data_IF_785679112201
#
_entry.id   IF_785679112201
#
_cell.length_a   1.000
_cell.length_b   1.000
_cell.length_c   1.000
_cell.angle_alpha   90.00
_cell.angle_beta   90.00
_cell.angle_gamma   90.00
#
_symmetry.space_group_name_H-M   'P 1'
#
loop_
_entity.id
_entity.type
_entity.pdbx_description
1 polymer ?
#
# COMPACT_ATOMS: atom_id res chain seq x y z
N UNK A 1 11.96 -66.20 20.72
CA UNK A 1 10.80 -66.16 19.47
C UNK A 1 10.71 -64.52 19.39
N UNK A 2 11.23 -64.17 18.34
CA UNK A 2 11.16 -63.62 16.92
C UNK A 2 9.39 -63.09 17.16
N UNK A 3 9.11 -62.09 16.26
CA UNK A 3 10.29 -60.98 14.99
C UNK A 3 8.76 -59.78 15.40
N UNK A 4 10.13 -58.53 15.18
CA UNK A 4 9.89 -57.79 14.01
C UNK A 4 8.28 -57.28 13.35
N UNK A 5 7.94 -56.09 13.73
CA UNK A 5 7.51 -55.52 12.63
C UNK A 5 7.83 -54.01 13.19
N UNK A 6 8.61 -53.59 12.61
CA UNK A 6 8.86 -51.98 12.32
C UNK A 6 8.69 -51.65 10.90
N UNK A 7 7.07 -50.53 10.71
CA UNK A 7 7.15 -49.59 9.74
C UNK A 7 6.28 -48.32 9.63
N UNK A 8 7.30 -47.03 10.71
CA UNK A 8 7.34 -45.91 9.77
C UNK A 8 5.81 -45.93 9.01
N UNK A 9 5.23 -44.86 9.80
CA UNK A 9 4.13 -44.19 9.25
C UNK A 9 5.01 -42.75 9.33
N UNK A 10 5.30 -42.79 7.63
CA UNK A 10 5.94 -41.51 6.94
C UNK A 10 4.95 -40.50 7.03
N UNK A 11 5.22 -39.00 7.41
CA UNK A 11 5.01 -38.05 6.85
C UNK A 11 4.31 -37.65 5.56
N UNK A 12 2.95 -37.74 5.42
CA UNK A 12 2.17 -36.82 4.42
C UNK A 12 1.86 -35.64 4.93
N UNK A 13 3.02 -34.65 4.85
CA UNK A 13 2.51 -33.35 5.02
C UNK A 13 1.91 -33.00 3.25
N UNK A 14 0.94 -32.82 3.25
CA UNK A 14 0.34 -32.40 1.89
C UNK A 14 1.24 -30.79 1.47
N UNK A 15 2.11 -30.65 1.32
CA UNK A 15 2.76 -29.83 0.69
C UNK A 15 2.04 -29.29 -0.28
N UNK A 16 1.22 -27.81 -0.21
CA UNK A 16 0.56 -27.15 -1.70
C UNK A 16 1.36 -26.43 -2.10
N UNK A 17 2.05 -27.48 -2.82
CA UNK A 17 3.33 -26.86 -4.15
C UNK A 17 2.44 -26.26 -4.84
N UNK A 18 2.46 -24.95 -5.08
CA UNK A 18 2.10 -23.99 -5.86
C UNK A 18 2.58 -24.30 -7.03
N UNK A 19 1.65 -25.02 -8.19
CA UNK A 19 2.40 -25.06 -9.42
C UNK A 19 2.33 -24.00 -10.13
N UNK A 20 3.23 -23.16 -10.03
CA UNK A 20 3.44 -21.74 -10.92
C UNK A 20 3.21 -22.95 -12.25
N UNK A 21 2.38 -23.05 -13.14
CA UNK A 21 2.67 -23.04 -14.50
C UNK A 21 3.14 -22.07 -14.97
N UNK A 22 4.65 -22.29 -14.87
CA UNK A 22 5.00 -20.87 -16.21
C UNK A 22 4.80 -21.19 -17.60
N UNK A 23 3.84 -19.80 -17.37
CA UNK A 23 3.85 -18.89 -18.79
C UNK A 23 5.08 -18.49 -19.28
N UNK A 24 5.57 -19.28 -20.65
CA UNK A 24 6.71 -19.17 -21.24
C UNK A 24 6.63 -17.40 -21.31
N UNK A 25 7.34 -16.63 -20.83
CA UNK A 25 7.43 -15.38 -21.10
C UNK A 25 7.81 -15.08 -22.48
N UNK A 26 6.64 -15.03 -23.90
CA UNK A 26 6.89 -14.70 -24.82
C UNK A 26 7.12 -13.23 -25.59
N UNK A 27 8.13 -12.35 -24.63
CA UNK A 27 8.26 -11.07 -24.79
C UNK A 27 10.15 -11.34 -25.77
N UNK A 28 10.36 -9.95 -26.27
CA UNK A 28 11.31 -9.95 -26.97
C UNK A 28 12.73 -9.74 -25.65
N UNK A 29 13.87 -10.13 -26.10
CA UNK A 29 14.78 -10.01 -24.63
C UNK A 29 15.22 -8.86 -25.23
N UNK A 30 15.14 -8.32 -23.92
CA UNK A 30 15.65 -6.05 -23.75
C UNK A 30 16.82 -6.51 -23.57
N UNK A 31 17.39 -7.17 -22.10
CA UNK A 31 18.72 -7.43 -21.75
C UNK A 31 18.98 -8.66 -21.24
N UNK A 32 19.76 -9.10 -20.90
CA UNK A 32 20.62 -10.26 -19.85
C UNK A 32 20.66 -9.74 -18.69
N UNK A 33 20.60 -9.57 -17.66
CA UNK A 33 20.91 -9.37 -16.30
C UNK A 33 21.87 -10.26 -15.74
N UNK A 34 22.73 -11.01 -15.19
CA UNK A 34 23.52 -11.97 -14.59
C UNK A 34 22.77 -13.53 -15.27
N UNK A 35 22.09 -14.16 -14.46
CA UNK A 35 21.12 -15.45 -15.12
C UNK A 35 19.40 -14.87 -15.67
N UNK A 36 19.38 -13.77 -14.93
CA UNK A 36 17.91 -13.40 -15.57
C UNK A 36 17.96 -12.86 -16.95
N UNK A 37 16.44 -13.20 -17.95
CA UNK A 37 16.75 -12.27 -18.85
C UNK A 37 15.31 -10.95 -18.60
N UNK A 38 15.62 -10.03 -18.65
CA UNK A 38 14.82 -8.98 -19.05
C UNK A 38 14.31 -9.13 -20.39
N UNK A 39 12.69 -9.30 -20.19
CA UNK A 39 11.76 -9.23 -21.63
C UNK A 39 10.77 -8.06 -21.62
N UNK A 40 10.74 -8.11 -22.99
CA UNK A 40 9.51 -7.17 -23.33
C UNK A 40 8.15 -6.93 -21.77
N UNK A 41 7.63 -8.26 -21.93
CA UNK A 41 6.63 -8.99 -21.24
C UNK A 41 6.88 -8.37 -19.70
N UNK A 42 8.02 -8.88 -19.19
CA UNK A 42 8.11 -8.62 -17.68
C UNK A 42 8.37 -7.04 -17.83
N UNK A 43 8.79 -6.87 -18.69
CA UNK A 43 9.22 -4.48 -18.26
C UNK A 43 7.58 -4.40 -18.31
N UNK A 44 6.95 -4.46 -19.50
CA UNK A 44 5.95 -4.07 -19.58
C UNK A 44 4.51 -4.38 -18.65
N UNK A 45 4.52 -5.68 -17.50
CA UNK A 45 4.09 -5.82 -17.16
C UNK A 45 3.96 -5.51 -15.30
N UNK A 46 5.89 -4.82 -15.25
CA UNK A 46 6.42 -4.37 -13.80
C UNK A 46 5.74 -2.85 -14.37
N UNK A 47 5.88 -2.22 -15.51
CA UNK A 47 5.32 -0.62 -15.62
C UNK A 47 4.20 -0.82 -15.70
N UNK A 48 3.13 -1.36 -15.72
CA UNK A 48 1.77 -1.57 -15.75
C UNK A 48 1.34 -0.98 -14.38
N UNK A 49 1.47 -2.33 -13.17
CA UNK A 49 1.49 -2.68 -12.18
C UNK A 49 2.62 -0.92 -11.57
N UNK A 50 3.14 -0.31 -12.17
CA UNK A 50 3.61 0.98 -11.69
C UNK A 50 2.72 2.13 -11.66
N UNK A 51 2.10 1.99 -12.63
CA UNK A 51 1.13 3.08 -13.25
C UNK A 51 -0.31 2.74 -12.48
N UNK A 52 -0.71 1.50 -11.96
CA UNK A 52 -1.92 1.32 -10.88
C UNK A 52 -1.16 1.68 -9.49
N UNK A 53 -0.03 1.51 -9.11
CA UNK A 53 0.11 1.90 -8.10
C UNK A 53 0.49 3.84 -7.93
N UNK A 54 1.04 4.27 -8.76
CA UNK A 54 1.19 5.49 -8.76
C UNK A 54 -0.22 6.02 -8.50
N UNK A 55 -0.88 5.74 -9.57
CA UNK A 55 -2.84 6.15 -9.51
C UNK A 55 -3.35 6.04 -8.26
N UNK A 56 -2.93 4.76 -7.53
CA UNK A 56 -3.94 4.71 -6.40
C UNK A 56 -3.17 5.18 -5.35
N UNK A 57 -1.43 5.57 -5.10
CA UNK A 57 -0.94 6.69 -4.16
C UNK A 57 -1.41 8.18 -4.30
N UNK A 58 -1.19 8.37 -5.63
CA UNK A 58 -2.03 9.51 -5.91
C UNK A 58 -3.08 10.12 -5.75
N UNK A 59 -4.27 9.04 -5.91
CA UNK A 59 -5.46 9.18 -5.79
C UNK A 59 -5.68 10.09 -6.59
N UNK A 60 -5.09 9.64 -7.79
CA UNK A 60 -5.22 10.40 -9.53
C UNK A 60 -5.58 9.28 -10.76
N UNK A 61 -6.85 9.33 -11.73
CA UNK A 61 -6.86 8.53 -12.46
C UNK A 61 -5.74 8.44 -13.48
N UNK A 62 -5.68 7.23 -13.89
CA UNK A 62 -4.61 6.96 -15.02
C UNK A 62 -4.42 8.15 -15.87
N UNK A 63 -5.75 8.24 -16.57
CA UNK A 63 -5.61 9.53 -17.72
C UNK A 63 -4.87 10.65 -17.82
N UNK A 64 -5.31 10.77 -16.25
CA UNK A 64 -4.59 12.19 -15.55
C UNK A 64 -3.30 12.02 -15.81
N UNK A 65 -2.32 10.87 -15.43
CA UNK A 65 -1.33 10.52 -15.31
C UNK A 65 -0.25 10.70 -16.49
N UNK A 66 -0.90 9.80 -17.27
CA UNK A 66 -0.75 9.72 -18.64
C UNK A 66 -0.94 11.45 -19.46
N UNK A 67 -1.39 12.18 -19.00
CA UNK A 67 -1.88 13.42 -20.03
C UNK A 67 -0.67 14.28 -19.27
N UNK A 68 -0.11 14.03 -17.83
CA UNK A 68 1.15 14.79 -17.40
C UNK A 68 2.63 14.22 -17.85
N UNK A 69 2.05 12.88 -18.48
CA UNK A 69 3.80 12.43 -18.81
C UNK A 69 3.32 12.95 -20.42
N UNK A 70 2.83 13.46 -20.98
CA UNK A 70 2.39 13.73 -22.61
C UNK A 70 2.79 15.49 -22.32
N UNK A 71 2.44 16.26 -21.21
CA UNK A 71 2.78 17.62 -20.97
C UNK A 71 3.09 18.08 -19.99
N UNK A 72 4.20 17.73 -19.89
CA UNK A 72 5.43 17.78 -19.01
C UNK A 72 5.06 19.61 -18.18
N UNK A 73 4.59 20.97 -19.30
CA UNK A 73 4.16 22.17 -18.86
C UNK A 73 2.98 22.09 -17.68
N UNK A 74 2.50 21.04 -17.71
CA UNK A 74 1.40 21.22 -16.59
C UNK A 74 1.71 19.98 -15.89
N UNK A 75 2.61 19.91 -15.49
CA UNK A 75 2.96 18.87 -13.51
C UNK A 75 2.88 20.42 -12.90
N UNK A 76 2.56 19.51 -11.93
CA UNK A 76 2.61 21.08 -10.58
C UNK A 76 3.71 21.05 -10.26
N UNK A 77 4.00 22.41 -9.94
CA UNK A 77 5.86 22.47 -9.28
C UNK A 77 6.11 21.99 -8.25
N UNK A 78 5.54 21.66 -7.39
CA UNK A 78 5.41 20.16 -6.24
C UNK A 78 7.15 19.37 -6.70
N UNK A 79 8.06 19.52 -6.18
CA UNK A 79 9.17 18.33 -6.33
C UNK A 79 8.17 16.72 -6.77
N UNK A 80 7.82 16.60 -5.40
CA UNK A 80 7.10 15.10 -5.21
C UNK A 80 6.62 14.66 -6.51
N UNK A 81 5.36 15.72 -7.07
CA UNK A 81 4.94 14.96 -8.23
C UNK A 81 5.65 15.50 -9.81
N UNK A 82 6.35 15.99 -9.73
CA UNK A 82 7.41 16.28 -10.85
C UNK A 82 8.24 14.85 -11.09
N UNK A 83 8.65 14.19 -9.30
CA UNK A 83 9.12 12.77 -9.69
C UNK A 83 8.75 11.96 -9.68
N UNK A 84 7.21 11.70 -9.29
CA UNK A 84 6.71 10.79 -9.77
C UNK A 84 6.51 10.62 -10.86
N UNK A 85 5.77 11.85 -11.92
CA UNK A 85 5.74 11.83 -13.57
C UNK A 85 6.81 11.67 -14.09
N UNK A 86 8.15 12.16 -13.55
CA UNK A 86 9.57 11.63 -14.30
C UNK A 86 9.86 10.07 -14.22
N UNK A 87 9.32 9.36 -12.81
CA UNK A 87 9.35 7.93 -12.92
C UNK A 87 8.26 7.30 -13.59
N UNK A 88 6.98 7.79 -14.03
CA UNK A 88 6.16 6.81 -14.99
C UNK A 88 6.82 7.29 -16.73
N UNK A 89 7.62 8.52 -16.74
CA UNK A 89 8.45 8.11 -17.96
C UNK A 89 9.28 6.46 -18.32
N UNK A 90 8.63 5.72 -19.97
CA UNK A 90 9.15 4.52 -19.75
C UNK A 90 10.43 4.30 -19.64
N UNK A 91 11.46 4.89 -20.67
CA UNK A 91 13.07 5.24 -19.92
C UNK A 91 13.28 5.27 -18.57
N UNK A 92 12.88 6.33 -18.07
CA UNK A 92 13.51 6.58 -16.59
C UNK A 92 12.86 5.52 -15.41
N UNK A 93 11.96 5.01 -16.11
CA UNK A 93 10.99 3.42 -14.75
C UNK A 93 12.00 2.15 -15.81
N UNK A 94 12.43 2.15 -17.15
CA UNK A 94 12.98 1.54 -17.11
C UNK A 94 14.58 0.75 -16.28
N UNK A 95 14.91 2.62 -16.48
CA UNK A 95 16.33 2.55 -15.39
C UNK A 95 16.16 2.00 -13.94
N UNK A 96 15.12 2.73 -13.40
CA UNK A 96 15.01 2.09 -12.24
C UNK A 96 14.53 0.77 -12.05
N UNK A 97 13.85 -0.01 -12.76
CA UNK A 97 13.58 -1.47 -12.89
C UNK A 97 14.75 -2.48 -13.22
N UNK A 98 15.62 -1.60 -14.07
CA UNK A 98 16.88 -2.54 -14.52
C UNK A 98 17.98 -2.36 -13.22
N UNK A 99 17.89 -1.01 -12.37
CA UNK A 99 19.08 -0.95 -11.28
C UNK A 99 18.17 -1.98 -10.06
N UNK A 100 16.94 -1.70 -9.68
CA UNK A 100 16.44 -3.04 -8.90
C UNK A 100 16.76 -4.13 -9.24
N UNK A 101 16.70 -4.97 -10.61
CA UNK A 101 17.10 -6.28 -10.37
C UNK A 101 18.17 -6.76 -10.69
N UNK A 102 19.37 -5.94 -11.05
CA UNK A 102 20.65 -5.75 -10.45
C UNK A 102 21.14 -6.10 -8.77
N UNK A 103 20.36 -4.77 -7.98
CA UNK A 103 20.61 -4.97 -6.58
C UNK A 103 19.97 -6.11 -5.97
N UNK A 104 18.92 -6.42 -6.83
CA UNK A 104 17.72 -7.71 -6.42
C UNK A 104 19.11 -9.05 -6.51
N UNK A 105 19.71 -9.14 -7.74
CA UNK A 105 20.43 -10.68 -7.98
C UNK A 105 21.64 -10.37 -6.97
N UNK A 106 22.08 -9.63 -6.29
CA UNK A 106 23.01 -9.33 -5.36
C UNK A 106 22.99 -9.84 -4.08
N UNK A 107 21.51 -9.35 -3.81
CA UNK A 107 21.02 -9.80 -2.67
C UNK A 107 20.60 -11.02 -2.73
N UNK A 108 20.22 -11.55 -3.21
CA UNK A 108 19.82 -13.11 -3.57
C UNK A 108 21.33 -14.12 -3.43
N UNK A 109 21.90 -13.86 -4.03
CA UNK A 109 23.14 -14.27 -3.98
C UNK A 109 23.94 -14.13 -2.86
N UNK A 110 23.70 -13.14 -2.23
CA UNK A 110 24.61 -12.97 -0.43
C UNK A 110 23.88 -13.90 0.29
N UNK A 111 22.27 -14.53 -0.07
CA UNK A 111 21.43 -14.73 0.75
C UNK A 111 20.77 -13.32 2.19
N UNK A 112 20.86 -12.19 0.85
CA UNK A 112 20.21 -11.07 2.26
C UNK A 112 18.64 -11.41 2.75
N UNK A 113 17.86 -11.65 1.51
CA UNK A 113 16.84 -12.31 2.02
C UNK A 113 16.31 -13.52 2.77
N UNK A 114 17.51 -14.16 3.08
CA UNK A 114 16.88 -15.38 3.72
C UNK A 114 17.22 -15.31 5.23
N UNK A 115 18.05 -14.01 5.46
CA UNK A 115 18.12 -13.32 6.83
C UNK A 115 16.62 -13.68 7.55
N UNK A 116 16.89 -14.03 9.04
CA UNK A 116 15.22 -14.11 9.50
C UNK A 116 14.67 -12.41 9.84
N UNK A 117 15.66 -11.61 9.69
CA UNK A 117 15.38 -10.27 10.26
C UNK A 117 14.64 -9.38 9.11
N UNK A 118 15.23 -9.83 8.09
CA UNK A 118 14.37 -9.45 6.25
C UNK A 118 13.41 -9.92 6.28
N UNK A 119 13.80 -11.99 6.49
CA UNK A 119 11.98 -12.23 6.18
C UNK A 119 11.22 -11.60 7.16
N UNK A 120 11.13 -11.08 7.98
CA UNK A 120 10.17 -10.88 9.52
C UNK A 120 10.10 -8.76 8.74
N UNK A 121 10.69 -8.28 8.12
CA UNK A 121 10.31 -7.32 7.40
C UNK A 121 9.55 -6.90 6.55
N UNK A 122 9.90 -8.35 5.40
CA UNK A 122 8.98 -8.61 4.10
C UNK A 122 7.75 -8.82 4.50
N UNK A 123 7.46 -9.84 5.41
CA UNK A 123 6.40 -10.11 5.87
C UNK A 123 5.54 -9.28 6.40
N UNK A 124 6.17 -8.34 6.80
CA UNK A 124 5.34 -7.03 7.22
C UNK A 124 5.09 -6.27 6.10
N UNK A 125 5.77 -6.00 5.50
CA UNK A 125 5.73 -5.10 4.40
C UNK A 125 4.48 -5.50 3.44
N UNK A 126 4.84 -6.73 3.13
CA UNK A 126 3.77 -7.47 2.34
C UNK A 126 1.99 -7.94 3.09
N UNK A 127 2.39 -7.76 4.40
CA UNK A 127 0.73 -7.63 5.13
C UNK A 127 0.27 -6.32 5.04
N UNK A 128 0.96 -5.27 5.04
CA UNK A 128 0.57 -3.71 5.30
C UNK A 128 0.36 -3.01 3.63
N UNK A 129 0.94 -3.60 2.85
CA UNK A 129 0.70 -3.88 1.06
C UNK A 129 -0.43 -4.54 0.60
N UNK A 130 -1.03 -5.25 0.86
CA UNK A 130 -1.87 -6.12 0.71
C UNK A 130 -3.46 -5.84 1.45
N UNK A 131 -3.03 -5.24 2.68
CA UNK A 131 -4.01 -4.79 3.77
C UNK A 131 -4.95 -3.07 2.86
N UNK A 132 -3.60 -2.22 2.91
CA UNK A 132 -3.46 -1.05 2.11
C UNK A 132 -4.80 -1.13 0.95
N UNK A 133 -3.98 -2.30 -0.15
CA UNK A 133 -4.50 -1.96 -1.09
C UNK A 133 -5.94 -2.93 -1.45
N UNK A 134 -6.16 -3.83 -0.66
CA UNK A 134 -7.38 -4.01 -0.31
C UNK A 134 -8.79 -3.33 0.24
N UNK A 135 -8.09 -2.70 0.67
CA UNK A 135 -8.88 -1.93 1.55
C UNK A 135 -9.11 -0.43 0.99
N UNK A 136 -8.27 0.49 -0.27
CA UNK A 136 -8.57 0.76 -0.98
C UNK A 136 -9.33 1.02 -1.79
N UNK A 137 -9.42 -0.55 -2.71
CA UNK A 137 -10.53 -0.84 -3.95
C UNK A 137 -11.92 -0.85 -3.21
N UNK A 138 -11.97 -1.52 -1.67
CA UNK A 138 -13.08 -1.30 -1.39
C UNK A 138 -13.61 0.04 -1.03
N UNK A 139 -12.65 0.60 -0.29
CA UNK A 139 -12.80 2.10 -0.38
C UNK A 139 -13.89 3.10 -1.53
N UNK A 140 -12.65 2.53 -2.82
CA UNK A 140 -13.25 3.77 -4.00
C UNK A 140 -14.26 2.89 -4.41
N UNK A 141 -14.74 1.97 -4.20
CA UNK A 141 -16.01 1.57 -4.30
C UNK A 141 -17.32 2.19 -4.29
N UNK A 142 -16.98 2.55 -2.74
CA UNK A 142 -18.12 2.94 -1.85
C UNK A 142 -18.22 4.76 -2.46
N UNK A 143 -17.16 5.23 -2.21
CA UNK A 143 -17.23 7.13 -2.41
C UNK A 143 -17.56 7.03 -3.71
N UNK A 144 -18.49 7.88 -4.27
CA UNK A 144 -18.75 8.11 -5.49
C UNK A 144 -19.90 9.36 -5.24
N UNK A 145 -18.11 10.32 -6.11
CA UNK A 145 -19.54 12.01 -5.86
C UNK A 145 -19.90 12.25 -6.99
N UNK A 146 -21.35 13.18 -6.47
CA UNK A 146 -22.01 13.27 -7.69
C UNK A 146 -21.69 14.71 -8.03
N UNK A 147 -22.08 15.50 -9.02
CA UNK A 147 -21.64 16.89 -9.52
C UNK A 147 -22.78 17.63 -8.60
N UNK A 148 -23.68 17.34 -7.86
CA UNK A 148 -24.36 17.85 -7.15
C UNK A 148 -23.83 18.33 -5.96
N UNK A 149 -23.01 16.94 -5.10
CA UNK A 149 -22.33 17.16 -4.06
C UNK A 149 -21.12 18.31 -3.90
N UNK A 150 -20.20 17.79 -5.42
CA UNK A 150 -19.12 19.48 -5.82
C UNK A 150 -19.84 20.53 -5.66
N UNK A 151 -20.55 20.70 -6.25
CA UNK A 151 -21.59 22.06 -6.41
C UNK A 151 -22.08 22.73 -4.87
N UNK A 152 -22.85 21.68 -4.20
CA UNK A 152 -22.87 22.24 -3.02
C UNK A 152 -21.51 22.54 -1.82
N UNK A 153 -20.27 21.38 -2.31
CA UNK A 153 -19.44 21.87 -1.32
C UNK A 153 -18.47 23.17 -1.56
N UNK A 154 -18.98 23.17 -2.90
CA UNK A 154 -18.13 24.30 -3.12
C UNK A 154 -18.58 25.68 -2.59
N UNK A 155 -19.95 25.79 -2.61
CA UNK A 155 -20.77 27.12 -2.28
C UNK A 155 -20.38 26.74 -0.94
N UNK A 156 -20.75 25.72 -0.12
CA UNK A 156 -20.25 25.79 1.49
C UNK A 156 -18.54 26.40 1.27
N UNK A 157 -17.81 26.15 0.84
CA UNK A 157 -16.54 26.56 1.11
C UNK A 157 -15.89 28.06 1.08
N UNK A 158 -17.14 28.44 0.04
CA UNK A 158 -17.18 30.11 -0.47
C UNK A 158 -18.03 30.23 0.85
N UNK A 159 -18.84 30.04 1.58
CA UNK A 159 -19.56 30.90 2.29
C UNK A 159 -18.91 30.74 3.70
N UNK A 160 -18.40 29.37 3.52
CA UNK A 160 -17.75 29.51 5.23
C UNK A 160 -16.10 29.68 5.16
N UNK A 161 -15.17 30.11 4.29
CA UNK A 161 -14.38 30.43 3.75
C UNK A 161 -14.03 31.14 3.06
N UNK A 162 -14.58 32.52 3.07
CA UNK A 162 -14.68 33.67 1.74
C UNK A 162 -13.21 34.44 1.49
N UNK A 163 -12.80 34.55 2.21
CA UNK A 163 -11.24 34.88 2.19
C UNK A 163 -10.64 34.05 1.36
N UNK A 164 -10.23 32.74 1.82
CA UNK A 164 -9.78 31.90 0.89
C UNK A 164 -10.18 31.19 -0.10
N UNK A 165 -11.43 31.64 -0.64
CA UNK A 165 -11.92 31.11 -1.72
C UNK A 165 -12.02 32.56 -2.70
N UNK A 166 -11.89 33.55 -2.14
CA UNK A 166 -11.23 34.62 -3.44
C UNK A 166 -10.87 34.75 -4.03
N UNK A 167 -10.63 34.86 -5.61
CA UNK A 167 -10.64 34.61 -6.65
C UNK A 167 -9.62 33.49 -7.42
N UNK A 168 -10.48 32.61 -6.51
CA UNK A 168 -10.61 30.59 -7.23
C UNK A 168 -11.79 30.83 -8.44
N UNK A 169 -11.32 30.11 -9.28
CA UNK A 169 -11.95 29.95 -10.45
C UNK A 169 -13.14 29.12 -10.19
N UNK A 170 -14.36 28.64 -10.55
CA UNK A 170 -15.51 28.20 -10.41
C UNK A 170 -14.65 26.55 -10.85
N UNK A 171 -14.07 25.94 -11.47
CA UNK A 171 -13.35 24.90 -11.25
C UNK A 171 -12.43 24.54 -10.59
N UNK A 172 -11.68 25.28 -9.79
CA UNK A 172 -10.83 24.89 -8.64
C UNK A 172 -11.82 24.58 -7.71
N UNK A 173 -13.39 25.75 -7.38
CA UNK A 173 -13.65 25.18 -6.26
C UNK A 173 -14.62 23.84 -6.52
N UNK A 174 -15.14 23.50 -7.53
CA UNK A 174 -15.43 22.73 -7.91
C UNK A 174 -14.46 21.36 -7.60
N UNK A 175 -13.39 21.44 -7.86
CA UNK A 175 -12.15 20.56 -7.83
C UNK A 175 -12.05 20.78 -6.01
N UNK A 176 -11.96 21.61 -5.39
CA UNK A 176 -11.60 21.62 -3.72
C UNK A 176 -13.12 20.83 -2.89
N UNK A 177 -13.93 21.22 -3.56
CA UNK A 177 -15.73 20.59 -2.85
C UNK A 177 -15.59 19.07 -3.62
N UNK A 178 -15.50 18.75 -4.80
CA UNK A 178 -14.94 17.25 -4.58
C UNK A 178 -14.14 16.66 -3.38
N UNK A 179 -12.86 17.19 -3.01
CA UNK A 179 -12.18 16.76 -2.38
C UNK A 179 -12.87 16.76 -1.05
N UNK A 180 -13.06 18.03 -0.47
CA UNK A 180 -14.15 18.03 0.48
C UNK A 180 -14.90 16.93 0.82
N UNK A 181 -16.00 16.99 -0.50
CA UNK A 181 -16.87 15.50 0.01
C UNK A 181 -16.49 14.08 -0.19
N UNK A 182 -14.63 13.88 -0.71
CA UNK A 182 -14.72 12.45 -0.42
C UNK A 182 -14.05 12.60 0.69
N UNK A 183 -13.61 13.43 1.44
CA UNK A 183 -13.00 13.45 2.86
C UNK A 183 -14.28 13.22 3.71
N UNK A 184 -15.47 13.87 3.96
CA UNK A 184 -16.13 13.52 4.60
C UNK A 184 -16.73 11.95 4.48
N UNK A 185 -17.51 11.78 3.28
CA UNK A 185 -17.85 10.46 2.81
C UNK A 185 -17.03 9.16 3.64
N UNK A 186 -15.08 9.47 3.33
CA UNK A 186 -14.38 8.38 3.89
C UNK A 186 -14.53 8.43 5.06
N UNK A 187 -14.46 9.77 5.96
CA UNK A 187 -14.81 9.77 7.35
C UNK A 187 -15.87 8.66 8.42
N UNK A 188 -17.07 8.70 7.29
CA UNK A 188 -18.15 8.02 7.41
C UNK A 188 -17.68 6.62 7.18
N UNK A 189 -17.57 6.34 5.62
CA UNK A 189 -17.06 5.03 5.63
C UNK A 189 -16.14 4.18 5.90
N UNK A 190 -15.44 4.78 6.53
CA UNK A 190 -14.09 4.57 6.58
C UNK A 190 -14.09 3.38 7.96
N UNK A 191 -15.21 3.41 8.74
CA UNK A 191 -15.27 3.08 10.48
C UNK A 191 -16.29 1.81 10.03
N UNK A 192 -16.91 1.96 9.28
CA UNK A 192 -17.94 0.93 8.50
C UNK A 192 -17.44 -0.16 7.31
N UNK A 193 -16.88 0.12 6.52
CA UNK A 193 -16.02 -0.81 6.15
C UNK A 193 -15.18 -1.35 6.59
N UNK A 194 -14.07 -1.05 7.46
CA UNK A 194 -13.10 -1.80 8.52
C UNK A 194 -14.46 -2.87 8.98
N UNK A 195 -15.60 -2.64 9.90
CA UNK A 195 -16.36 -3.08 10.53
C UNK A 195 -17.12 -5.02 9.82
N UNK A 196 -17.70 -3.91 8.52
CA UNK A 196 -18.03 -4.95 7.21
C UNK A 196 -16.77 -6.31 6.83
N UNK A 197 -15.69 -5.86 6.96
CA UNK A 197 -14.59 -6.79 6.32
C UNK A 197 -14.15 -7.63 7.78
N UNK A 198 -14.03 -7.48 8.84
CA UNK A 198 -14.24 -7.79 10.22
C UNK A 198 -15.23 -8.88 10.55
N UNK A 199 -16.56 -8.85 10.19
CA UNK A 199 -17.29 -9.32 10.07
C UNK A 199 -17.18 -10.47 9.40
N UNK A 200 -17.17 -10.24 8.40
CA UNK A 200 -16.81 -11.23 7.11
C UNK A 200 -15.82 -12.34 7.25
N UNK A 201 -14.98 -11.89 8.53
CA UNK A 201 -14.24 -12.94 8.84
C UNK A 201 -14.31 -14.01 10.25
N UNK A 202 -14.16 -14.86 10.31
CA UNK A 202 -14.28 -15.63 11.83
C UNK A 202 -13.18 -15.50 12.33
N UNK A 203 -13.15 -14.59 13.35
CA UNK A 203 -12.08 -14.46 14.27
C UNK A 203 -12.93 -15.52 15.82
N UNK A 204 -11.54 -16.54 15.92
CA UNK A 204 -11.43 -17.65 17.07
C UNK A 204 -10.99 -16.80 18.31
N UNK A 205 -11.39 -16.36 19.39
CA UNK A 205 -10.86 -15.97 20.29
C UNK A 205 -10.62 -17.18 21.10
N UNK A 206 -9.03 -17.44 21.92
CA UNK A 206 -8.68 -18.04 22.62
C UNK A 206 -8.90 -17.71 24.01
N UNK A 207 -10.00 -18.27 24.72
CA UNK A 207 -10.40 -17.81 26.19
C UNK A 207 -9.17 -17.96 27.10
N UNK A 208 -8.10 -19.17 27.12
CA UNK A 208 -7.43 -19.70 27.97
C UNK A 208 -6.02 -18.33 28.05
N UNK A 209 -6.04 -17.18 26.82
CA UNK A 209 -5.24 -16.47 26.83
C UNK A 209 -5.38 -15.18 27.22
N UNK A 210 -4.83 -14.78 27.74
CA UNK A 210 -5.43 -12.80 28.18
C UNK A 210 -4.51 -12.28 27.26
N UNK A 211 -4.89 -12.09 26.16
CA UNK A 211 -4.05 -11.20 25.26
C UNK A 211 -3.94 -9.73 25.98
N UNK A 212 -5.04 -9.04 26.87
CA UNK A 212 -4.66 -7.83 27.34
C UNK A 212 -4.05 -7.54 27.97
N UNK A 213 -3.82 -8.30 29.09
CA UNK A 213 -2.02 -8.12 29.89
C UNK A 213 -1.00 -8.85 29.31
N UNK A 214 -1.31 -9.66 27.97
CA UNK A 214 -0.20 -9.47 27.62
C UNK A 214 0.59 -8.67 26.75
N UNK A 215 -0.22 -8.16 26.32
CA UNK A 215 0.50 -6.67 25.06
C UNK A 215 0.81 -5.60 26.11
N UNK A 216 0.20 -5.55 26.98
CA UNK A 216 0.24 -4.74 27.95
C UNK A 216 1.80 -4.67 29.12
N UNK A 217 1.51 -5.82 29.29
CA UNK A 217 2.25 -6.24 30.82
C UNK A 217 3.37 -7.76 30.38
N UNK A 218 3.08 -8.44 29.23
CA UNK A 218 3.87 -9.86 29.40
C UNK A 218 4.85 -9.43 27.94
N UNK A 219 4.95 -8.69 26.96
CA UNK A 219 5.42 -8.43 25.51
C UNK A 219 7.29 -7.52 26.32
N UNK A 220 8.11 -8.65 26.36
CA UNK A 220 9.19 -8.37 26.56
C UNK A 220 10.14 -7.19 26.39
N UNK A 221 10.01 -7.26 25.14
CA UNK A 221 10.60 -6.19 23.92
C UNK A 221 10.00 -4.91 24.33
N UNK A 222 8.61 -5.18 24.36
CA UNK A 222 8.27 -3.58 24.54
C UNK A 222 8.25 -3.02 26.09
N UNK A 223 8.45 -3.98 27.24
CA UNK A 223 9.05 -3.78 28.80
C UNK A 223 10.29 -2.95 28.24
N UNK A 224 11.27 -3.79 27.56
CA UNK A 224 12.69 -3.13 27.58
C UNK A 224 12.65 -1.94 26.51
N UNK A 225 12.14 -1.57 25.79
CA UNK A 225 11.97 -0.37 25.24
C UNK A 225 11.55 0.69 26.05
N UNK A 226 10.32 0.44 27.25
CA UNK A 226 9.73 1.40 27.81
C UNK A 226 11.01 1.61 28.96
N UNK A 227 11.69 0.76 29.49
CA UNK A 227 12.71 0.85 30.67
C UNK A 227 13.95 1.63 29.66
N UNK A 228 14.38 1.19 28.71
CA UNK A 228 15.45 2.21 28.30
C UNK A 228 15.18 3.45 27.61
N UNK A 229 13.79 3.76 27.34
CA UNK A 229 13.34 4.67 26.71
C UNK A 229 12.75 5.86 27.92
N UNK A 230 12.81 5.72 29.27
CA UNK A 230 12.30 6.23 30.55
C UNK A 230 10.79 6.42 30.42
N UNK A 231 10.41 5.65 30.04
CA UNK A 231 8.70 5.66 29.88
C UNK A 231 7.87 5.49 31.17
N UNK A 232 7.81 6.43 31.94
CA UNK A 232 6.86 6.38 33.29
C UNK A 232 5.83 4.98 33.54
N UNK A 233 5.39 4.49 34.14
CA UNK A 233 4.28 3.49 34.45
C UNK A 233 2.94 4.35 34.23
N UNK A 234 3.34 5.85 34.55
CA UNK A 234 2.18 6.46 34.20
C UNK A 234 1.72 7.27 32.69
N UNK A 235 2.26 6.98 31.44
CA UNK A 235 2.60 7.45 30.17
C UNK A 235 1.10 6.62 29.98
N UNK A 236 0.42 7.78 29.61
CA UNK A 236 -1.17 7.88 29.23
C UNK A 236 -1.32 6.68 27.54
N UNK A 237 -2.34 5.42 27.79
CA UNK A 237 -2.28 5.15 26.26
C UNK A 237 -2.86 5.78 25.74
N UNK A 238 -1.66 6.02 24.46
CA UNK A 238 -1.78 6.64 23.40
C UNK A 238 -2.63 6.07 22.54
N UNK A 239 -3.97 6.71 22.40
CA UNK A 239 -5.21 6.34 21.88
C UNK A 239 -4.32 6.18 20.23
N UNK A 240 -4.17 4.81 19.46
CA UNK A 240 -3.78 5.40 18.16
C UNK A 240 -4.65 6.57 17.48
N UNK A 241 -4.72 7.43 16.59
CA UNK A 241 -5.89 7.93 16.46
C UNK A 241 -6.48 7.00 15.52
N UNK A 242 -7.70 6.68 15.48
CA UNK A 242 -8.64 6.07 14.64
C UNK A 242 -8.60 7.33 13.29
N UNK A 243 -8.38 8.09 13.04
CA UNK A 243 -7.99 8.79 11.88
C UNK A 243 -6.80 8.19 11.20
N UNK A 244 -7.02 8.25 9.62
CA UNK A 244 -6.49 7.74 8.82
C UNK A 244 -5.10 8.90 8.58
N UNK A 245 -4.52 8.59 9.12
CA UNK A 245 -2.61 9.66 8.36
C UNK A 245 -2.83 10.19 7.03
N UNK A 246 -3.82 10.57 6.89
CA UNK A 246 -3.53 11.15 5.27
C UNK A 246 -2.88 12.37 5.12
N UNK A 247 -1.24 11.48 4.59
CA UNK A 247 -0.21 12.35 3.82
C UNK A 247 -1.33 13.41 2.71
N UNK A 248 -1.69 14.66 3.11
CA UNK A 248 -2.58 15.19 2.02
C UNK A 248 -1.36 14.82 0.17
N UNK A 249 -2.39 14.09 -0.44
CA UNK A 249 -1.93 14.31 -1.72
C UNK A 249 -1.96 15.64 -2.42
N UNK A 250 -0.89 16.04 -2.70
CA UNK A 250 0.02 17.07 -3.61
C UNK A 250 -1.61 17.86 -4.13
N UNK A 251 -1.67 19.31 -3.02
CA UNK A 251 -2.99 19.98 -3.26
C UNK A 251 -2.34 21.23 -2.54
N UNK A 252 -1.41 21.99 -2.66
CA UNK A 252 -1.56 23.44 -2.12
C UNK A 252 -1.42 24.17 -3.67
#
# INVERSE_FOLDING_TARGET
MFALNRVIAILVGIGFVFGIVGCKDQGQTIETIGKDKITTEKFETYYTAYIEKASRLANADKETLYRLMCHPEQIPQDPQARDMIAGLIPENNYEKFRDMKIIEQAAVAEGFQDRPDIKAILDQVYLEALAQLYFQEKMQAKIKISETDKETKCQELRSKHPAEMAGRTLEECLKMGESAAKMELFQVEYPRLRSDIKESVQIKKNNDFDRDDYLKNKLKLYQDIRKTGGCSESSTTITPSNEPNLVPAIGK
#
